data_IF_804925441555
#
_entry.id   IF_804925441555
#
_cell.length_a   1.000
_cell.length_b   1.000
_cell.length_c   1.000
_cell.angle_alpha   90.00
_cell.angle_beta   90.00
_cell.angle_gamma   90.00
#
_symmetry.space_group_name_H-M   'P 1'
#
loop_
_entity.id
_entity.type
_entity.pdbx_description
1 polymer ?
#
# COMPACT_ATOMS: atom_id res chain seq x y z
N UNK A 1 25.88 -23.46 5.41
CA UNK A 1 26.35 -23.70 3.98
C UNK A 1 25.15 -23.98 2.58
N UNK A 2 25.84 -23.25 1.35
CA UNK A 2 25.24 -23.60 0.36
C UNK A 2 24.40 -25.03 0.09
N UNK A 3 25.21 -25.94 0.32
CA UNK A 3 24.78 -27.18 0.02
C UNK A 3 23.67 -27.07 1.00
N UNK A 4 23.99 -27.06 2.37
CA UNK A 4 22.51 -27.69 3.09
C UNK A 4 21.42 -27.01 2.71
N UNK A 5 21.23 -25.58 2.54
CA UNK A 5 20.32 -24.72 1.78
C UNK A 5 19.37 -25.58 0.95
N UNK A 6 20.02 -25.81 -0.19
CA UNK A 6 19.81 -26.81 -1.36
C UNK A 6 19.14 -27.99 -1.28
N UNK A 7 19.56 -28.96 -0.03
CA UNK A 7 18.81 -30.16 0.58
C UNK A 7 17.80 -29.80 0.66
N UNK A 8 17.70 -28.82 1.90
CA UNK A 8 16.32 -28.48 2.50
C UNK A 8 15.70 -27.82 1.46
N UNK A 9 15.75 -26.83 0.55
CA UNK A 9 15.06 -26.56 -0.27
C UNK A 9 14.28 -27.66 -1.55
N UNK A 10 14.96 -28.95 -1.51
CA UNK A 10 14.69 -29.89 -2.73
C UNK A 10 13.88 -31.23 -1.64
N UNK A 11 14.04 -30.28 -0.09
CA UNK A 11 13.05 -31.39 0.59
C UNK A 11 13.69 -33.13 0.69
N UNK A 12 15.12 -32.96 0.83
CA UNK A 12 16.03 -34.26 1.20
C UNK A 12 17.06 -34.02 2.42
N UNK A 13 16.87 -32.81 2.86
CA UNK A 13 16.81 -33.03 4.29
C UNK A 13 15.40 -32.11 4.75
N UNK A 14 15.40 -32.29 6.18
CA UNK A 14 14.42 -31.85 7.55
C UNK A 14 15.20 -30.73 8.06
N UNK A 15 14.55 -29.35 8.10
CA UNK A 15 14.92 -28.20 8.63
C UNK A 15 15.50 -28.90 10.86
N UNK A 16 16.52 -28.34 11.08
CA UNK A 16 16.26 -28.76 12.42
C UNK A 16 15.74 -27.34 13.38
N UNK A 17 15.38 -27.32 14.29
CA UNK A 17 15.04 -26.66 15.21
C UNK A 17 15.63 -24.82 15.31
N UNK A 18 16.93 -25.42 15.43
CA UNK A 18 17.97 -24.16 15.81
C UNK A 18 18.05 -23.69 14.15
N UNK A 19 17.97 -24.19 13.02
CA UNK A 19 17.87 -23.72 11.69
C UNK A 19 17.08 -23.06 11.61
N UNK A 20 15.50 -23.24 11.91
CA UNK A 20 14.38 -22.65 11.79
C UNK A 20 14.28 -21.24 12.45
N UNK A 21 14.82 -21.01 13.89
CA UNK A 21 14.95 -19.93 14.24
C UNK A 21 16.15 -18.87 13.51
N UNK A 22 16.86 -19.62 13.10
CA UNK A 22 18.28 -18.62 12.55
C UNK A 22 17.42 -17.88 10.94
N UNK A 23 16.38 -19.09 10.15
CA UNK A 23 15.97 -18.34 9.19
C UNK A 23 14.85 -17.68 9.44
N UNK A 24 14.07 -17.54 10.51
CA UNK A 24 13.09 -16.50 11.20
C UNK A 24 14.04 -15.07 11.50
N UNK A 25 15.27 -15.51 11.87
CA UNK A 25 15.64 -14.20 12.51
C UNK A 25 16.26 -13.70 10.86
N UNK A 26 16.47 -14.46 10.28
CA UNK A 26 17.54 -13.65 8.84
C UNK A 26 16.28 -12.96 7.99
N UNK A 27 15.01 -13.66 7.98
CA UNK A 27 13.80 -12.99 7.23
C UNK A 27 13.04 -12.18 7.61
N UNK A 28 13.27 -12.23 9.38
CA UNK A 28 12.61 -10.91 10.26
C UNK A 28 11.41 -11.47 10.45
N UNK A 29 10.93 -12.65 10.31
CA UNK A 29 9.55 -13.89 10.75
C UNK A 29 9.82 -14.33 12.15
N UNK A 30 8.95 -14.83 12.15
CA UNK A 30 8.44 -16.02 13.26
C UNK A 30 8.53 -16.82 12.61
N UNK A 31 9.07 -17.89 13.94
CA UNK A 31 9.15 -19.43 14.01
C UNK A 31 7.86 -19.88 13.08
N UNK A 32 6.71 -19.14 13.86
CA UNK A 32 5.10 -20.07 13.59
C UNK A 32 4.60 -19.42 12.20
N UNK A 33 5.27 -18.27 11.32
CA UNK A 33 4.79 -18.14 10.22
C UNK A 33 5.68 -18.96 9.31
N UNK A 34 7.23 -19.27 9.24
CA UNK A 34 7.95 -20.03 8.33
C UNK A 34 7.19 -21.80 8.86
N UNK A 35 6.55 -21.81 9.89
CA UNK A 35 5.65 -23.18 9.83
C UNK A 35 4.53 -23.76 9.46
N UNK A 36 3.93 -22.25 9.53
CA UNK A 36 2.49 -22.03 8.74
C UNK A 36 2.38 -22.55 7.35
N UNK A 37 1.56 -23.83 7.73
CA UNK A 37 1.08 -24.64 6.21
C UNK A 37 0.55 -24.42 5.64
N UNK A 38 0.49 -24.07 4.37
CA UNK A 38 -0.71 -23.01 2.78
C UNK A 38 0.69 -22.23 2.39
N UNK A 39 0.31 -21.42 1.15
CA UNK A 39 0.85 -20.73 0.64
C UNK A 39 0.12 -18.83 1.41
N UNK A 40 0.63 -17.79 1.22
CA UNK A 40 0.27 -16.44 2.03
C UNK A 40 -1.15 -16.27 1.29
N UNK A 41 -2.36 -16.08 1.81
CA UNK A 41 -3.47 -15.27 1.64
C UNK A 41 -3.57 -14.13 -0.01
N UNK A 42 -2.33 -13.90 0.45
CA UNK A 42 -2.32 -12.66 0.02
C UNK A 42 -0.68 -12.46 -0.19
N UNK A 43 0.25 -11.79 -1.23
CA UNK A 43 1.24 -11.78 -1.24
C UNK A 43 1.59 -10.17 -2.11
N UNK A 44 2.15 -9.33 -1.19
CA UNK A 44 1.95 -7.81 -1.25
C UNK A 44 3.80 -7.98 -1.72
N UNK A 45 4.65 -8.59 -1.28
CA UNK A 45 5.91 -8.35 -0.60
C UNK A 45 6.80 -8.49 -2.34
N UNK A 46 6.79 -9.15 -3.66
CA UNK A 46 7.21 -9.11 -4.64
C UNK A 46 6.83 -7.94 -5.19
N UNK A 47 5.86 -7.17 -5.47
CA UNK A 47 5.17 -6.31 -5.83
C UNK A 47 6.10 -4.90 -5.16
N UNK A 48 6.26 -4.85 -3.80
CA UNK A 48 6.74 -3.95 -3.91
C UNK A 48 8.19 -3.65 -2.90
N UNK A 49 8.83 -4.51 -3.44
CA UNK A 49 10.18 -5.04 -3.14
C UNK A 49 10.60 -5.18 -4.44
N UNK A 50 9.92 -5.03 -5.97
CA UNK A 50 10.10 -4.63 -7.01
C UNK A 50 10.73 -3.22 -7.42
N UNK A 51 9.76 -2.52 -6.33
CA UNK A 51 9.80 -0.97 -6.75
C UNK A 51 10.97 -0.61 -5.86
N UNK A 52 11.27 -1.20 -4.54
CA UNK A 52 11.71 -0.62 -3.59
C UNK A 52 13.48 -1.06 -4.52
N UNK A 53 13.95 -1.81 -4.91
CA UNK A 53 14.99 -2.56 -6.23
C UNK A 53 15.18 -1.64 -7.07
N UNK A 54 14.64 -0.60 -7.63
CA UNK A 54 14.61 0.31 -8.53
C UNK A 54 15.72 1.37 -7.55
N UNK A 55 15.74 1.60 -6.51
CA UNK A 55 16.16 2.66 -6.10
C UNK A 55 17.36 2.73 -6.14
N UNK A 56 18.55 0.98 -6.44
CA UNK A 56 19.88 0.40 -6.04
C UNK A 56 20.31 0.56 -4.61
N UNK A 57 19.45 1.13 -3.39
CA UNK A 57 19.88 1.33 -2.50
C UNK A 57 19.11 0.27 -1.53
N UNK A 58 20.17 -0.61 -0.81
CA UNK A 58 19.49 -1.43 0.06
C UNK A 58 19.22 -0.66 1.47
N UNK A 59 17.80 -1.07 1.92
CA UNK A 59 17.11 -0.45 3.06
C UNK A 59 16.64 -1.27 3.72
N UNK A 60 17.43 -1.95 4.76
CA UNK A 60 17.08 -2.88 5.80
C UNK A 60 15.36 -2.33 6.14
N UNK A 61 15.56 -1.34 6.71
CA UNK A 61 14.33 -0.99 7.51
C UNK A 61 13.17 -0.62 6.47
N UNK A 62 13.14 -0.28 5.18
CA UNK A 62 12.12 -1.00 4.13
C UNK A 62 12.06 -1.86 4.25
N UNK A 63 12.96 -2.54 3.93
CA UNK A 63 12.51 -4.31 3.93
C UNK A 63 11.71 -5.18 4.99
N UNK A 64 12.19 -3.98 6.47
CA UNK A 64 11.21 -4.52 7.59
C UNK A 64 10.12 -4.46 7.36
N UNK A 65 9.75 -2.90 6.99
CA UNK A 65 8.45 -2.17 6.46
C UNK A 65 7.58 -3.23 5.66
N UNK A 66 8.49 -3.59 4.55
CA UNK A 66 7.58 -4.02 3.66
C UNK A 66 6.85 -5.80 4.43
N UNK A 67 7.98 -6.35 4.78
CA UNK A 67 7.50 -7.57 5.75
C UNK A 67 6.34 -7.36 6.98
N UNK A 68 6.91 -6.29 7.30
CA UNK A 68 5.19 -6.03 8.49
C UNK A 68 4.40 -6.09 7.95
N UNK A 69 4.52 -5.19 6.92
CA UNK A 69 2.81 -4.89 5.57
C UNK A 69 2.63 -6.12 5.36
N UNK A 70 3.42 -7.05 4.92
CA UNK A 70 3.09 -8.03 4.37
C UNK A 70 1.80 -9.23 5.38
N UNK A 71 2.55 -9.23 7.06
CA UNK A 71 1.98 -9.79 8.00
C UNK A 71 0.27 -8.98 8.11
N UNK A 72 0.44 -7.60 7.98
CA UNK A 72 -0.72 -7.04 8.28
C UNK A 72 -2.08 -7.41 7.27
N UNK A 73 -1.50 -7.19 5.97
CA UNK A 73 -2.74 -8.24 4.79
C UNK A 73 -2.93 -9.39 5.27
N UNK A 74 -2.20 -10.08 6.23
CA UNK A 74 -2.69 -11.71 5.97
C UNK A 74 -3.50 -11.65 7.20
N UNK A 75 -3.10 -11.24 8.54
CA UNK A 75 -3.56 -11.10 9.59
C UNK A 75 -4.95 -10.28 9.48
N UNK A 76 -5.37 -8.85 9.07
CA UNK A 76 -6.54 -8.33 8.06
C UNK A 76 -7.44 -9.49 7.27
N UNK A 77 -6.64 -10.11 6.67
CA UNK A 77 -7.99 -10.92 5.84
C UNK A 77 -8.21 -12.07 6.44
N UNK A 78 -7.28 -12.68 7.23
CA UNK A 78 -7.65 -13.96 7.86
C UNK A 78 -9.05 -13.43 9.05
N UNK A 79 -8.51 -11.84 9.85
CA UNK A 79 -9.83 -11.87 10.66
C UNK A 79 -11.09 -11.66 9.90
N UNK A 80 -11.12 -11.48 8.45
CA UNK A 80 -12.43 -10.60 7.33
C UNK A 80 -12.85 -12.02 7.36
N UNK A 81 -11.91 -13.35 7.50
CA UNK A 81 -12.51 -14.61 7.25
C UNK A 81 -13.28 -15.29 8.76
N UNK A 82 -12.72 -15.26 9.60
CA UNK A 82 -12.97 -15.95 11.25
C UNK A 82 -14.52 -15.06 11.13
N UNK A 83 -14.37 -13.41 10.82
CA UNK A 83 -15.76 -12.91 11.20
C UNK A 83 -16.40 -13.15 10.20
N UNK A 84 -16.39 -13.79 9.29
CA UNK A 84 -17.53 -14.04 8.07
C UNK A 84 -17.59 -12.66 7.59
N UNK A 85 -16.86 -11.28 7.60
CA UNK A 85 -17.08 -10.12 7.33
C UNK A 85 -16.13 -9.40 6.43
N UNK A 86 -16.21 -10.32 4.77
CA UNK A 86 -15.67 -9.35 3.85
C UNK A 86 -15.32 -7.68 3.85
N UNK A 87 -14.60 -6.99 3.50
CA UNK A 87 -14.31 -5.79 3.58
C UNK A 87 -15.31 -5.33 1.99
N UNK A 88 -15.91 -5.02 1.67
CA UNK A 88 -17.07 -4.38 0.76
C UNK A 88 -15.85 -3.40 -0.27
N UNK A 89 -15.51 -3.92 -0.98
CA UNK A 89 -14.62 -2.97 -1.89
C UNK A 89 -15.87 -2.35 -2.67
N UNK A 90 -15.95 -0.81 -3.09
CA UNK A 90 -16.53 0.48 -3.75
C UNK A 90 -15.61 1.30 -4.33
N UNK A 91 -14.93 0.75 -5.42
CA UNK A 91 -13.96 1.29 -6.04
C UNK A 91 -14.56 2.01 -7.52
N UNK A 92 -14.15 2.81 -8.47
CA UNK A 92 -14.65 3.59 -9.12
C UNK A 92 -13.54 2.54 -10.58
N UNK A 93 -14.29 2.94 -11.61
CA UNK A 93 -13.79 2.51 -12.67
C UNK A 93 -12.35 3.14 -12.77
N UNK A 94 -11.47 2.10 -13.08
CA UNK A 94 -10.16 2.63 -13.00
C UNK A 94 -9.97 3.90 -14.25
N UNK A 95 -9.60 5.22 -14.06
CA UNK A 95 -9.41 6.22 -14.70
C UNK A 95 -8.09 6.28 -15.94
N UNK A 96 -8.21 6.55 -16.74
CA UNK A 96 -7.02 6.17 -17.85
C UNK A 96 -6.72 7.54 -17.88
N UNK A 97 -5.50 7.93 -17.75
CA UNK A 97 -4.57 9.09 -17.79
C UNK A 97 -4.17 8.70 -19.35
N UNK A 98 -5.05 10.02 -20.45
CA UNK A 98 -4.67 10.14 -21.91
C UNK A 98 -3.41 11.54 -21.79
N UNK A 99 -2.36 10.89 -23.21
CA UNK A 99 -1.64 12.06 -23.12
C UNK A 99 -1.57 13.34 -24.15
N UNK A 100 -3.23 13.72 -23.71
CA UNK A 100 -3.84 14.82 -24.40
C UNK A 100 -4.38 15.32 -23.66
N UNK A 101 -4.50 14.88 -22.08
CA UNK A 101 -5.26 15.94 -21.34
C UNK A 101 -3.97 16.05 -20.05
N UNK A 102 -4.30 17.09 -19.65
CA UNK A 102 -3.90 18.26 -18.09
C UNK A 102 -3.74 17.07 -17.58
N UNK A 103 -3.09 16.42 -17.01
CA UNK A 103 -3.10 15.52 -15.44
C UNK A 103 -3.81 16.52 -14.36
N UNK A 104 -3.46 17.78 -14.12
CA UNK A 104 -3.86 18.59 -12.85
C UNK A 104 -5.72 18.46 -13.39
N UNK A 105 -5.91 19.34 -14.39
CA UNK A 105 -7.17 19.93 -14.31
C UNK A 105 -8.22 18.49 -14.18
N UNK A 106 -7.39 17.14 -14.93
CA UNK A 106 -8.23 16.42 -14.51
C UNK A 106 -8.53 15.91 -13.46
N UNK A 107 -7.30 15.78 -12.84
CA UNK A 107 -7.33 15.25 -11.17
C UNK A 107 -8.36 16.56 -10.23
N UNK A 108 -8.70 17.44 -10.43
CA UNK A 108 -9.30 18.62 -9.95
C UNK A 108 -10.81 17.99 -10.26
N UNK A 109 -11.41 17.42 -11.59
CA UNK A 109 -12.54 16.92 -12.32
C UNK A 109 -12.59 15.85 -11.17
N UNK A 110 -12.06 14.90 -11.23
CA UNK A 110 -12.42 13.18 -10.75
C UNK A 110 -12.23 13.51 -9.20
N UNK A 111 -11.49 14.43 -8.89
CA UNK A 111 -11.75 14.31 -6.81
C UNK A 111 -12.92 15.31 -6.54
N UNK A 112 -13.60 15.96 -7.70
CA UNK A 112 -14.68 16.63 -7.06
C UNK A 112 -15.92 15.44 -7.33
N UNK A 113 -15.82 14.51 -8.50
CA UNK A 113 -16.86 13.44 -8.76
C UNK A 113 -16.19 12.50 -7.89
N UNK A 114 -15.25 12.00 -7.51
CA UNK A 114 -15.10 10.94 -6.26
C UNK A 114 -15.90 11.75 -4.74
N UNK A 115 -16.09 13.02 -4.32
CA UNK A 115 -16.97 13.71 -3.29
C UNK A 115 -18.30 13.39 -3.49
N UNK A 116 -18.46 13.70 -4.74
CA UNK A 116 -20.15 13.74 -5.35
C UNK A 116 -20.52 12.25 -5.12
N UNK A 117 -19.63 11.37 -5.50
CA UNK A 117 -20.10 9.82 -5.31
C UNK A 117 -19.98 9.24 -4.11
N UNK A 118 -19.14 9.86 -2.93
CA UNK A 118 -18.92 9.14 -1.76
C UNK A 118 -19.61 10.33 -1.01
N UNK A 119 -20.59 11.10 -1.30
CA UNK A 119 -21.81 12.01 -0.73
C UNK A 119 -21.48 13.08 0.62
N UNK A 120 -20.01 13.58 0.24
CA UNK A 120 -19.20 14.66 0.86
C UNK A 120 -19.41 16.13 1.00
N UNK A 121 -19.86 16.00 -0.57
CA UNK A 121 -20.32 17.62 -0.44
C UNK A 121 -18.70 18.25 -1.01
N UNK A 122 -18.95 19.96 -0.26
CA UNK A 122 -17.79 20.65 -0.15
C UNK A 122 -17.17 20.82 1.39
N UNK A 123 -17.96 20.50 2.53
CA UNK A 123 -17.65 20.31 3.72
C UNK A 123 -15.82 19.59 3.80
N UNK A 124 -15.20 20.42 5.15
CA UNK A 124 -14.03 19.19 5.14
C UNK A 124 -14.77 18.34 6.02
N UNK A 125 -13.97 17.05 5.48
CA UNK A 125 -13.46 15.72 6.01
C UNK A 125 -13.35 15.66 7.38
N UNK A 126 -14.14 14.98 8.07
CA UNK A 126 -13.43 14.91 9.83
C UNK A 126 -12.76 14.14 9.29
N UNK A 127 -13.00 12.85 9.28
CA UNK A 127 -12.62 11.47 9.49
C UNK A 127 -12.46 10.67 8.27
N UNK A 128 -11.19 11.08 7.80
CA UNK A 128 -11.03 10.77 6.44
C UNK A 128 -10.35 9.33 6.16
N UNK A 129 -9.99 8.98 7.46
CA UNK A 129 -9.62 7.13 7.12
C UNK A 129 -10.75 6.73 7.17
N UNK A 130 -11.82 7.08 8.34
CA UNK A 130 -13.17 5.76 7.70
C UNK A 130 -13.65 5.99 6.96
N UNK A 131 -13.54 7.50 6.14
CA UNK A 131 -14.63 7.32 4.82
C UNK A 131 -14.01 6.46 3.81
N UNK A 132 -12.38 6.65 3.89
CA UNK A 132 -11.71 5.55 3.08
C UNK A 132 -11.81 4.19 3.38
N UNK A 133 -11.77 3.97 4.53
CA UNK A 133 -12.03 2.43 5.04
C UNK A 133 -13.81 2.02 4.58
N UNK A 134 -14.63 2.77 4.95
CA UNK A 134 -15.92 1.88 5.26
C UNK A 134 -16.29 2.61 4.01
N UNK A 135 -16.43 3.55 3.24
CA UNK A 135 -17.00 4.01 2.27
C UNK A 135 -16.63 3.53 0.51
N UNK A 136 -15.14 3.32 0.77
CA UNK A 136 -14.34 2.93 -0.44
C UNK A 136 -14.08 1.89 -0.31
N UNK A 137 -13.83 1.20 0.85
CA UNK A 137 -13.29 -0.27 1.23
C UNK A 137 -11.29 -0.53 0.40
N UNK A 138 -10.88 0.66 1.35
CA UNK A 138 -9.78 0.49 1.69
C UNK A 138 -8.82 0.16 2.66
N UNK A 139 -7.98 -0.88 2.90
CA UNK A 139 -7.46 -0.78 4.16
C UNK A 139 -6.04 -0.18 4.51
N UNK A 140 -5.68 0.55 5.62
CA UNK A 140 -5.23 1.64 5.93
C UNK A 140 -4.09 1.13 7.01
N UNK A 141 -3.07 1.23 7.28
CA UNK A 141 -2.43 1.08 8.59
C UNK A 141 -1.20 2.40 8.47
N UNK A 142 -1.28 2.63 10.02
CA UNK A 142 -0.07 3.76 10.28
C UNK A 142 0.35 2.94 10.63
N UNK A 143 2.23 2.52 9.88
CA UNK A 143 3.40 2.08 10.35
C UNK A 143 4.34 3.01 10.14
N UNK A 144 5.70 2.66 10.92
CA UNK A 144 7.28 3.11 11.08
C UNK A 144 7.32 3.11 10.20
N UNK A 145 7.62 4.11 9.23
CA UNK A 145 8.28 4.05 7.53
C UNK A 145 9.58 4.48 8.19
N UNK A 146 10.41 4.39 6.91
CA UNK A 146 11.97 5.22 6.91
C UNK A 146 11.76 6.56 6.87
N UNK A 147 12.58 7.90 7.78
CA UNK A 147 12.08 9.24 7.06
C UNK A 147 11.73 9.64 5.54
N UNK A 148 12.33 8.97 4.18
CA UNK A 148 12.26 9.31 3.41
C UNK A 148 10.81 8.99 2.41
N UNK A 149 10.37 8.10 3.50
CA UNK A 149 9.04 7.29 2.76
C UNK A 149 7.70 7.80 3.34
N UNK A 150 6.86 8.59 2.54
CA UNK A 150 5.68 8.80 3.34
C UNK A 150 4.50 8.06 3.04
N UNK A 151 4.98 7.02 2.41
CA UNK A 151 3.54 5.93 2.25
C UNK A 151 4.03 4.47 1.27
N UNK A 152 3.26 3.78 1.35
CA UNK A 152 3.14 2.64 0.26
C UNK A 152 1.67 1.64 0.02
N UNK A 153 1.77 1.63 -1.24
CA UNK A 153 0.78 1.33 -2.23
C UNK A 153 0.41 0.45 -2.62
N UNK A 154 -0.20 -0.76 -2.28
CA UNK A 154 -0.30 -1.87 -3.13
C UNK A 154 -1.72 -2.21 -3.46
N UNK A 155 -2.06 -2.88 -4.67
CA UNK A 155 -3.70 -3.34 -5.15
C UNK A 155 -3.16 -5.08 -5.35
N UNK A 156 -3.82 -6.06 -5.06
CA UNK A 156 -3.86 -7.03 -5.18
C UNK A 156 -5.77 -7.62 -5.85
N UNK A 157 -5.94 -8.47 -6.56
CA UNK A 157 -7.13 -9.13 -7.21
C UNK A 157 -8.49 -8.63 -5.61
N UNK A 158 -8.88 -9.46 -5.22
CA UNK A 158 -9.78 -9.31 -4.52
C UNK A 158 -9.73 -8.84 -3.32
N UNK A 159 -8.26 -9.41 -2.45
CA UNK A 159 -7.99 -8.19 -1.34
C UNK A 159 -8.08 -6.64 -1.51
N UNK A 160 -8.38 -6.58 -3.34
CA UNK A 160 -8.41 -4.47 -2.94
C UNK A 160 -6.64 -3.82 -2.73
N UNK A 161 -6.93 -2.73 -2.27
CA UNK A 161 -6.19 -1.72 -1.91
C UNK A 161 -5.25 -1.62 -0.65
N UNK A 162 -4.28 -1.30 0.03
CA UNK A 162 -3.94 -0.97 0.54
C UNK A 162 -2.82 -0.17 0.84
N UNK A 163 -3.05 0.73 1.99
CA UNK A 163 -2.23 1.75 1.71
C UNK A 163 -1.18 1.78 3.53
N UNK A 164 -0.20 1.71 3.42
CA UNK A 164 1.07 2.08 4.28
C UNK A 164 0.99 3.49 4.85
N UNK A 165 0.53 4.22 5.39
CA UNK A 165 1.22 5.76 5.83
C UNK A 165 2.28 5.74 6.74
N UNK A 166 3.45 6.86 6.86
CA UNK A 166 4.18 6.79 7.99
C UNK A 166 3.53 7.24 9.22
N UNK A 167 3.39 6.89 9.82
CA UNK A 167 3.21 7.31 11.45
C UNK A 167 4.12 8.08 11.99
N UNK A 168 5.00 8.91 11.87
CA UNK A 168 6.04 9.50 12.06
C UNK A 168 5.75 10.65 11.67
N UNK A 169 4.76 11.04 10.17
CA UNK A 169 4.14 11.93 10.06
C UNK A 169 3.12 12.97 10.61
N UNK A 170 3.12 14.42 10.31
CA UNK A 170 2.18 15.25 11.15
C UNK A 170 0.44 14.77 10.66
N UNK A 171 -0.45 14.81 11.21
CA UNK A 171 -1.78 14.52 10.98
C UNK A 171 -2.14 14.71 9.52
N UNK A 172 -1.83 16.08 9.11
CA UNK A 172 -1.95 16.44 8.19
C UNK A 172 -1.57 16.14 6.78
N UNK A 173 0.20 15.72 6.75
CA UNK A 173 0.51 15.20 6.18
C UNK A 173 0.16 13.80 5.27
N UNK A 174 -0.21 12.58 6.80
CA UNK A 174 -0.69 11.72 7.19
C UNK A 174 -2.16 11.88 5.70
N UNK A 175 -3.19 12.82 6.14
CA UNK A 175 -3.95 12.53 5.27
C UNK A 175 -3.70 13.06 3.93
N UNK A 176 -3.35 13.89 3.44
CA UNK A 176 -2.55 14.26 2.05
C UNK A 176 -2.02 12.35 1.92
N UNK A 177 -1.15 11.66 2.41
CA UNK A 177 -0.74 10.74 1.81
C UNK A 177 -1.66 9.67 1.58
N UNK A 178 -2.36 9.62 2.26
CA UNK A 178 -3.82 8.37 2.14
C UNK A 178 -4.25 8.80 1.04
N UNK A 179 -4.82 10.14 0.84
CA UNK A 179 -5.07 10.71 -0.54
C UNK A 179 -3.96 10.51 -1.60
N UNK A 180 -3.44 11.06 -2.25
CA UNK A 180 -2.28 10.49 -2.82
C UNK A 180 -2.34 8.72 -3.16
N UNK A 181 -2.22 7.97 -2.30
CA UNK A 181 -2.10 6.78 -2.73
C UNK A 181 -3.64 6.48 -3.36
N UNK A 182 -4.87 7.03 -2.94
CA UNK A 182 -6.22 6.79 -3.04
C UNK A 182 -5.99 7.63 -4.58
N UNK A 183 -5.51 8.45 -4.54
CA UNK A 183 -5.31 9.05 -6.42
C UNK A 183 -4.66 7.89 -7.87
N UNK A 184 -3.45 7.05 -6.78
CA UNK A 184 -2.73 6.13 -6.95
C UNK A 184 -3.71 4.80 -7.44
N UNK A 185 -5.24 4.84 -7.07
CA UNK A 185 -6.13 3.35 -6.64
C UNK A 185 -6.80 3.68 -7.94
N UNK A 186 -6.69 5.57 -8.07
CA UNK A 186 -7.82 6.06 -9.45
C UNK A 186 -7.20 5.82 -10.60
N UNK A 187 -5.99 5.88 -10.94
CA UNK A 187 -5.49 5.90 -12.36
C UNK A 187 -4.42 4.90 -12.66
N UNK A 188 -3.50 3.82 -11.83
CA UNK A 188 -3.10 2.80 -12.05
C UNK A 188 -2.77 1.89 -10.70
N UNK A 189 -3.94 1.16 -10.27
CA UNK A 189 -4.05 0.43 -9.52
C UNK A 189 -3.08 -0.59 -9.16
N UNK A 190 -2.85 -0.81 -10.30
CA UNK A 190 -2.39 -2.59 -10.56
C UNK A 190 -0.41 -2.14 -10.68
N UNK A 191 -0.13 -0.81 -10.88
CA UNK A 191 0.78 -0.39 -9.94
C UNK A 191 1.54 -0.05 -9.00
N UNK A 192 2.15 -0.88 -7.83
CA UNK A 192 2.78 -1.24 -6.48
C UNK A 192 3.47 0.23 -6.51
N UNK A 193 3.27 0.96 -5.39
CA UNK A 193 3.92 2.15 -5.07
C UNK A 193 4.97 2.37 -3.79
N UNK A 194 5.80 3.39 -3.87
CA UNK A 194 6.44 3.61 -2.61
C UNK A 194 6.40 5.20 -3.09
N UNK A 195 6.03 6.18 -1.97
CA UNK A 195 5.90 7.55 -1.95
C UNK A 195 7.02 7.83 -0.91
N UNK A 196 7.94 8.59 -1.83
CA UNK A 196 9.13 9.05 -1.57
C UNK A 196 9.30 10.65 -1.59
N UNK A 197 9.27 11.49 0.01
CA UNK A 197 9.64 12.67 0.07
C UNK A 197 9.94 13.59 -1.01
N UNK A 198 10.95 13.08 -1.39
CA UNK A 198 12.00 13.78 -2.43
C UNK A 198 12.11 12.98 -3.75
N UNK A 199 11.24 13.56 -4.47
CA UNK A 199 11.00 13.24 -5.92
C UNK A 199 11.67 13.92 -6.94
N UNK A 200 11.91 12.80 -7.98
CA UNK A 200 12.90 13.20 -9.11
C UNK A 200 12.19 14.82 -9.67
N UNK A 201 13.30 15.73 -10.28
CA UNK A 201 12.71 16.63 -11.10
C UNK A 201 11.30 16.19 -12.27
N UNK A 202 11.40 15.24 -12.81
CA UNK A 202 10.42 14.79 -13.88
C UNK A 202 9.53 14.29 -13.33
N UNK A 203 8.21 14.24 -13.10
CA UNK A 203 7.16 13.44 -12.30
C UNK A 203 6.44 13.00 -13.41
N UNK A 204 6.02 11.64 -13.62
CA UNK A 204 4.80 11.06 -14.20
C UNK A 204 3.72 11.96 -13.69
N UNK A 205 2.90 11.17 -15.14
CA UNK A 205 2.29 11.88 -15.09
C UNK A 205 0.35 11.13 -13.89
N UNK A 206 1.16 10.23 -13.50
CA UNK A 206 0.19 9.60 -12.46
C UNK A 206 0.58 10.33 -11.20
N UNK A 207 1.67 10.46 -10.92
CA UNK A 207 2.44 11.11 -9.81
C UNK A 207 1.51 12.48 -9.41
N UNK A 208 1.48 13.18 -10.72
CA UNK A 208 1.09 14.46 -10.95
C UNK A 208 -0.27 14.84 -10.32
N UNK A 209 -1.04 13.44 -11.28
CA UNK A 209 -2.58 13.78 -11.13
C UNK A 209 -2.87 13.34 -9.56
N UNK A 210 -2.02 11.94 -8.61
CA UNK A 210 -2.42 12.01 -7.59
C UNK A 210 -2.40 12.92 -5.77
N UNK A 211 -0.74 13.95 -6.64
CA UNK A 211 -0.73 14.93 -5.97
C UNK A 211 -1.71 15.86 -5.74
N UNK A 212 -2.80 16.33 -7.41
CA UNK A 212 -3.29 17.43 -7.40
C UNK A 212 -4.44 16.90 -6.74
N UNK A 213 -4.58 15.58 -7.14
CA UNK A 213 -6.46 15.02 -6.89
C UNK A 213 -6.21 14.59 -4.89
N UNK A 214 -5.08 14.43 -4.62
CA UNK A 214 -5.23 14.87 -2.79
C UNK A 214 -5.51 16.19 -2.34
N UNK A 215 -4.77 17.38 -2.64
CA UNK A 215 -4.99 18.92 -2.29
C UNK A 215 -6.81 19.14 -2.79
N UNK A 216 -7.24 18.92 -3.99
CA UNK A 216 -8.30 19.22 -4.38
C UNK A 216 -9.39 17.67 -3.88
N UNK A 217 -9.77 16.75 -3.38
CA UNK A 217 -10.15 16.30 -2.70
C UNK A 217 -10.08 16.69 -0.94
N UNK A 218 -9.03 17.25 -0.64
CA UNK A 218 -9.33 17.45 0.69
C UNK A 218 -10.10 19.39 0.80
N UNK A 219 -9.67 20.03 -0.08
CA UNK A 219 -9.57 21.40 -0.21
C UNK A 219 -10.35 21.57 -1.42
N UNK A 220 -11.81 21.45 -1.61
CA UNK A 220 -12.87 21.69 -3.15
C UNK A 220 -12.49 23.34 -3.26
N UNK A 221 -12.20 23.71 -4.66
CA UNK A 221 -12.94 25.01 -4.62
C UNK A 221 -14.37 24.83 -4.54
N UNK A 222 -13.99 26.05 -3.71
CA UNK A 222 -15.75 26.69 -3.64
C UNK A 222 -16.10 27.16 -4.75
N UNK A 223 -17.04 26.75 -5.39
CA UNK A 223 -18.00 27.32 -6.98
C UNK A 223 -18.93 28.64 -6.14
#
# INVERSE_FOLDING_TARGET
SRPILIAIEKGTRPLKAQEIVKLASFFGRSVHELLRPGEPLVDIQPHLRAVAGRTKVENPELDQAISELQRFAEDYLRLEQIMNAPLKLNYPPEVRLSNQVNPAAFAEDVAVQERQRLGLGDQPIIDLRNVLEAEVGLRIVYQSLPSPIAGMFAYIGEFGGLIAVNRKHPPERRRATMLHEYGHLLVDRHKPGIDYLATPVKRPASERFAEVFAMAFLMPATS
#
